data_IF_402523444697
#
_entry.id   IF_402523444697
#
_cell.length_a   1.000
_cell.length_b   1.000
_cell.length_c   1.000
_cell.angle_alpha   90.00
_cell.angle_beta   90.00
_cell.angle_gamma   90.00
#
_symmetry.space_group_name_H-M   'P 1'
#
loop_
_entity.id
_entity.type
_entity.pdbx_description
1 polymer ?
#
# COMPACT_ATOMS: atom_id res chain seq x y z
N UNK A 1 31.96 7.52 -30.11
CA UNK A 1 30.86 6.62 -29.53
C UNK A 1 30.18 7.03 -28.29
N UNK A 2 30.94 7.33 -27.41
CA UNK A 2 30.38 8.03 -25.90
C UNK A 2 29.28 8.89 -26.32
N UNK A 3 29.15 10.10 -27.17
CA UNK A 3 28.57 10.97 -27.60
C UNK A 3 27.29 10.63 -28.04
N UNK A 4 27.03 9.19 -29.26
CA UNK A 4 26.01 8.58 -29.70
C UNK A 4 25.51 8.13 -28.57
N UNK A 5 26.08 7.23 -27.18
CA UNK A 5 25.10 6.56 -26.52
C UNK A 5 24.78 7.36 -25.80
N UNK A 6 25.28 9.02 -25.49
CA UNK A 6 24.65 10.05 -24.93
C UNK A 6 23.71 10.68 -25.22
N UNK A 7 23.44 10.54 -26.46
CA UNK A 7 22.57 11.24 -27.09
C UNK A 7 21.30 10.35 -26.92
N UNK A 8 21.36 9.29 -27.52
CA UNK A 8 20.60 7.90 -27.42
C UNK A 8 19.60 7.58 -26.18
N UNK A 9 20.81 8.29 -24.64
CA UNK A 9 20.31 7.92 -23.00
C UNK A 9 19.29 8.87 -23.80
N UNK A 10 19.48 10.33 -23.79
CA UNK A 10 19.01 11.54 -23.34
C UNK A 10 17.43 11.60 -24.11
N UNK A 11 17.65 10.98 -25.40
CA UNK A 11 16.70 11.26 -26.22
C UNK A 11 15.33 9.53 -25.49
N UNK A 12 16.28 8.72 -25.19
CA UNK A 12 15.30 7.93 -24.17
C UNK A 12 14.34 8.53 -22.96
N UNK A 13 15.47 9.28 -22.58
CA UNK A 13 14.64 9.96 -21.00
C UNK A 13 13.67 10.68 -21.38
N UNK A 14 14.22 11.53 -22.56
CA UNK A 14 13.01 12.32 -23.15
C UNK A 14 11.54 12.10 -23.60
N UNK A 15 11.46 10.78 -24.53
CA UNK A 15 10.58 10.16 -24.62
C UNK A 15 10.05 9.55 -23.57
N UNK A 16 10.35 8.92 -22.47
CA UNK A 16 9.89 8.27 -21.76
C UNK A 16 9.35 10.00 -20.65
N UNK A 17 9.67 10.45 -20.52
CA UNK A 17 9.16 11.35 -19.88
C UNK A 17 8.21 12.26 -20.82
N UNK A 18 8.13 12.87 -21.60
CA UNK A 18 6.83 12.96 -22.49
C UNK A 18 5.65 11.73 -22.22
N UNK A 19 5.85 10.52 -22.97
CA UNK A 19 4.98 9.49 -22.78
C UNK A 19 4.02 9.74 -21.38
N UNK A 20 5.33 9.86 -20.37
CA UNK A 20 4.18 10.19 -18.60
C UNK A 20 3.65 10.77 -18.26
N UNK A 21 3.22 11.93 -19.26
CA UNK A 21 3.24 13.28 -19.20
C UNK A 21 1.86 13.38 -19.68
N UNK A 22 1.36 12.47 -20.70
CA UNK A 22 -0.02 12.30 -21.22
C UNK A 22 -0.93 11.11 -20.20
N UNK A 23 -2.02 12.27 -20.35
CA UNK A 23 -3.27 11.97 -19.26
C UNK A 23 -4.10 11.94 -20.40
N UNK A 24 -5.45 10.72 -20.20
CA UNK A 24 -6.72 10.27 -20.59
C UNK A 24 -7.52 11.19 -20.45
N UNK A 25 -8.19 11.27 -21.77
CA UNK A 25 -9.43 12.19 -21.96
C UNK A 25 -10.67 11.28 -21.58
N UNK A 26 -12.11 11.80 -21.21
CA UNK A 26 -13.00 11.66 -20.40
C UNK A 26 -13.10 10.97 -19.28
N UNK A 27 -12.12 11.69 -18.39
CA UNK A 27 -11.75 11.27 -17.28
C UNK A 27 -13.44 11.29 -16.75
N UNK A 28 -14.23 12.16 -16.59
CA UNK A 28 -15.77 12.36 -15.96
C UNK A 28 -16.38 11.06 -16.22
N UNK A 29 -16.33 10.22 -16.74
CA UNK A 29 -16.81 8.68 -17.68
C UNK A 29 -16.60 7.98 -16.94
N UNK A 30 -15.35 8.04 -15.94
CA UNK A 30 -14.53 6.53 -15.49
C UNK A 30 -14.71 6.31 -14.09
N UNK A 31 -15.45 5.19 -13.50
CA UNK A 31 -15.38 4.72 -12.34
C UNK A 31 -14.09 4.35 -11.78
N UNK A 32 -13.69 4.87 -10.74
CA UNK A 32 -12.62 3.95 -9.56
C UNK A 32 -13.08 4.31 -8.37
N UNK A 33 -13.08 2.68 -7.85
CA UNK A 33 -13.36 1.99 -6.45
C UNK A 33 -11.78 1.84 -5.67
N UNK A 34 -12.34 2.88 -4.47
CA UNK A 34 -10.70 2.00 -3.45
C UNK A 34 -11.27 1.72 -2.14
N UNK A 35 -10.37 1.08 -1.75
CA UNK A 35 -10.61 0.98 -0.22
C UNK A 35 -10.19 1.37 0.76
N UNK A 36 -10.29 1.38 1.93
CA UNK A 36 -9.90 2.03 3.02
C UNK A 36 -9.92 3.74 2.78
N UNK A 37 -11.16 3.95 2.86
CA UNK A 37 -10.94 5.39 2.67
C UNK A 37 -11.53 6.29 3.79
N UNK A 38 -11.61 5.94 4.95
CA UNK A 38 -11.83 6.10 6.52
C UNK A 38 -10.80 7.50 6.64
N UNK A 39 -9.69 7.43 6.14
CA UNK A 39 -7.73 8.15 6.57
C UNK A 39 -7.18 8.01 5.53
N UNK A 40 -6.27 8.90 6.02
CA UNK A 40 -4.94 9.02 5.49
C UNK A 40 -4.80 8.91 3.50
N UNK A 41 -4.16 8.19 2.49
CA UNK A 41 -3.99 7.55 1.80
C UNK A 41 -5.62 7.85 0.98
N UNK A 42 -6.00 6.96 0.92
CA UNK A 42 -7.97 6.68 0.65
C UNK A 42 -8.66 7.62 0.42
N UNK A 43 -8.56 8.20 1.95
CA UNK A 43 -9.23 9.77 2.08
C UNK A 43 -8.81 10.72 0.91
N UNK A 44 -7.13 10.94 0.89
CA UNK A 44 -6.69 12.11 0.26
C UNK A 44 -7.42 11.63 -1.13
N UNK A 45 -7.24 10.57 -1.51
CA UNK A 45 -6.66 10.20 -2.93
C UNK A 45 -8.83 10.26 -3.25
N UNK A 46 -9.52 9.40 -2.36
CA UNK A 46 -10.95 9.93 -2.92
C UNK A 46 -11.03 10.95 -3.10
N UNK A 47 -10.70 12.25 -2.75
CA UNK A 47 -11.05 13.35 -2.55
C UNK A 47 -10.14 14.40 -4.14
N UNK A 48 -9.33 14.23 -4.17
CA UNK A 48 -8.33 14.61 -5.33
C UNK A 48 -9.03 14.06 -6.56
N UNK A 49 -9.68 12.68 -6.52
CA UNK A 49 -10.17 12.11 -7.88
C UNK A 49 -11.33 13.04 -7.68
N UNK A 50 -12.57 12.61 -6.86
CA UNK A 50 -13.88 13.81 -7.10
C UNK A 50 -13.15 15.06 -7.60
N UNK A 51 -12.43 15.81 -7.44
CA UNK A 51 -12.19 17.58 -7.41
C UNK A 51 -10.94 17.03 -8.91
N UNK A 52 -10.74 16.10 -9.60
CA UNK A 52 -10.73 16.35 -10.56
C UNK A 52 -11.51 15.74 -11.89
N UNK A 53 -12.86 15.35 -11.11
CA UNK A 53 -14.12 14.90 -11.99
C UNK A 53 -14.22 13.54 -12.16
N UNK A 54 -13.69 12.90 -11.90
CA UNK A 54 -13.92 11.06 -11.60
C UNK A 54 -15.04 11.29 -11.14
N UNK A 55 -15.86 9.81 -10.98
CA UNK A 55 -16.72 8.93 -10.73
C UNK A 55 -16.45 8.30 -9.57
N UNK A 56 -16.07 7.94 -8.24
CA UNK A 56 -15.46 8.08 -7.05
C UNK A 56 -16.62 6.93 -6.45
N UNK A 57 -16.43 5.54 -5.92
CA UNK A 57 -16.89 4.77 -5.30
C UNK A 57 -16.03 4.42 -4.14
N UNK A 58 -16.15 5.01 -3.04
CA UNK A 58 -14.95 5.19 -2.35
C UNK A 58 -15.48 3.88 -1.05
N UNK A 59 -14.88 3.06 -0.51
CA UNK A 59 -15.10 1.94 0.39
C UNK A 59 -14.49 2.55 1.75
N UNK A 60 -14.88 2.24 3.22
CA UNK A 60 -14.84 2.72 3.96
C UNK A 60 -15.37 1.48 4.77
N UNK A 61 -14.31 1.60 6.36
CA UNK A 61 -14.83 0.64 7.17
C UNK A 61 -15.66 0.64 7.99
N UNK A 62 -16.03 2.26 8.29
CA UNK A 62 -16.98 2.48 9.15
C UNK A 62 -17.83 3.82 8.24
N UNK A 63 -18.99 3.62 9.19
CA UNK A 63 -20.33 4.81 8.72
C UNK A 63 -19.72 5.74 8.88
N UNK A 64 -19.13 6.09 10.05
CA UNK A 64 -18.67 7.89 9.92
C UNK A 64 -17.30 7.94 9.55
N UNK A 65 -16.54 6.95 9.42
CA UNK A 65 -15.87 7.87 7.81
C UNK A 65 -16.74 7.92 6.60
N UNK A 66 -17.12 7.12 6.40
CA UNK A 66 -18.11 7.50 4.90
C UNK A 66 -18.91 8.84 5.06
N UNK A 67 -19.50 9.24 6.33
CA UNK A 67 -20.72 10.13 6.17
C UNK A 67 -19.07 11.45 6.24
N UNK A 68 -17.99 11.51 7.28
CA UNK A 68 -16.72 12.72 7.25
C UNK A 68 -16.43 12.79 5.34
N UNK A 69 -15.99 11.42 5.26
CA UNK A 69 -15.97 11.44 3.92
C UNK A 69 -17.15 12.43 2.62
N UNK A 70 -18.02 12.01 2.61
CA UNK A 70 -19.36 12.52 2.00
C UNK A 70 -19.41 13.84 1.89
N UNK A 71 -19.22 14.39 3.30
CA UNK A 71 -19.19 15.75 4.05
C UNK A 71 -18.56 16.98 3.07
N UNK A 72 -17.22 16.15 2.67
CA UNK A 72 -16.07 16.70 2.23
C UNK A 72 -15.79 16.15 0.47
N UNK A 73 -16.84 16.51 -0.19
CA UNK A 73 -16.36 15.78 -1.48
C UNK A 73 -18.06 16.46 -2.55
N UNK A 74 -18.10 15.91 -3.93
CA UNK A 74 -19.42 16.53 -4.43
C UNK A 74 -20.17 14.87 -4.59
N UNK A 75 -21.17 15.01 -5.18
CA UNK A 75 -22.31 14.18 -5.83
C UNK A 75 -21.33 13.33 -6.04
N UNK A 76 -20.08 12.98 -7.08
CA UNK A 76 -20.09 12.42 -7.92
C UNK A 76 -19.20 11.31 -6.94
N UNK A 77 -18.66 11.71 -6.06
CA UNK A 77 -18.63 10.54 -4.98
C UNK A 77 -19.46 9.73 -3.98
N UNK A 78 -19.65 8.14 -3.79
CA UNK A 78 -20.58 7.65 -3.14
C UNK A 78 -19.64 6.76 -2.18
N UNK A 79 -20.10 6.40 -1.54
CA UNK A 79 -19.46 5.67 -0.14
C UNK A 79 -20.67 4.22 0.04
N UNK A 80 -19.59 3.28 0.47
CA UNK A 80 -19.94 2.02 0.88
C UNK A 80 -19.20 1.48 1.95
N UNK A 81 -19.70 1.10 3.11
CA UNK A 81 -19.09 -0.25 4.18
C UNK A 81 -18.53 -1.05 3.09
N UNK A 82 -17.42 -1.37 4.02
CA UNK A 82 -16.24 -2.52 3.17
C UNK A 82 -15.56 -3.32 4.54
N UNK A 83 -15.64 -4.02 4.59
CA UNK A 83 -14.52 -4.86 4.91
C UNK A 83 -14.05 -5.85 4.78
N UNK A 84 -12.65 -5.98 4.47
CA UNK A 84 -12.35 -6.79 3.74
C UNK A 84 -11.61 -8.15 3.95
N UNK A 85 -11.74 -8.26 5.19
CA UNK A 85 -11.91 -9.49 5.60
C UNK A 85 -12.71 -10.47 5.70
N UNK A 86 -14.23 -10.11 5.73
CA UNK A 86 -15.08 -10.85 5.52
C UNK A 86 -15.86 -10.52 3.97
N UNK A 87 -15.84 -12.22 3.42
CA UNK A 87 -16.25 -12.19 2.17
C UNK A 87 -17.43 -11.70 1.49
N UNK A 88 -18.55 -12.05 2.46
CA UNK A 88 -19.85 -11.73 2.25
C UNK A 88 -20.00 -10.16 2.01
N UNK A 89 -19.20 -9.24 2.99
CA UNK A 89 -18.58 -8.04 2.83
C UNK A 89 -18.12 -7.61 1.22
N UNK A 90 -17.04 -8.32 1.09
CA UNK A 90 -16.70 -8.02 -0.77
C UNK A 90 -17.87 -8.15 -1.53
N UNK A 91 -18.26 -9.21 -1.73
CA UNK A 91 -19.96 -10.01 -2.60
C UNK A 91 -20.75 -9.14 -2.16
N UNK A 92 -21.18 -8.35 -1.26
CA UNK A 92 -21.71 -7.35 -1.21
C UNK A 92 -21.55 -5.87 -1.90
N UNK A 93 -20.70 -5.33 -1.77
CA UNK A 93 -19.76 -4.24 -2.37
C UNK A 93 -19.53 -4.29 -3.78
N UNK A 94 -19.13 -5.55 -4.60
CA UNK A 94 -18.60 -5.97 -5.50
C UNK A 94 -19.87 -5.85 -6.35
N UNK A 95 -21.37 -5.92 -5.75
CA UNK A 95 -22.46 -5.93 -6.43
C UNK A 95 -23.11 -4.62 -6.50
N UNK A 96 -22.70 -4.01 -5.56
CA UNK A 96 -23.37 -2.40 -5.01
C UNK A 96 -22.55 -1.61 -6.40
N UNK A 97 -21.00 -1.60 -6.43
CA UNK A 97 -20.32 -1.13 -7.66
C UNK A 97 -20.90 -1.67 -9.00
N UNK A 98 -20.96 -3.00 -9.18
CA UNK A 98 -21.91 -3.55 -10.78
C UNK A 98 -22.74 -2.84 -10.79
N UNK A 99 -24.04 -2.61 -9.90
CA UNK A 99 -25.21 -1.52 -10.30
C UNK A 99 -24.62 -0.20 -10.57
N UNK A 100 -23.65 0.50 -9.92
CA UNK A 100 -23.35 1.69 -10.35
C UNK A 100 -22.44 2.07 -11.76
N UNK A 101 -21.59 1.12 -12.05
CA UNK A 101 -20.98 1.32 -13.03
C UNK A 101 -21.31 0.61 -14.35
N UNK A 102 -22.47 -0.16 -14.05
CA UNK A 102 -23.57 -0.62 -15.32
C UNK A 102 -22.28 -1.44 -16.48
N UNK A 103 -23.01 -0.41 -17.80
CA UNK A 103 -22.23 -1.50 -18.92
C UNK A 103 -21.09 -0.41 -19.36
N UNK A 104 -20.59 0.50 -18.38
CA UNK A 104 -19.37 1.63 -18.63
C UNK A 104 -18.05 0.63 -17.97
N UNK A 105 -18.14 -0.15 -16.65
CA UNK A 105 -17.49 -1.08 -15.99
C UNK A 105 -16.31 -0.07 -15.06
N UNK A 106 -15.40 -1.09 -14.35
CA UNK A 106 -14.74 -0.59 -13.34
C UNK A 106 -13.30 -0.12 -14.26
N UNK A 107 -13.14 1.33 -14.07
CA UNK A 107 -11.94 1.98 -14.63
C UNK A 107 -10.74 1.62 -13.55
N UNK A 108 -10.94 1.78 -12.50
CA UNK A 108 -9.70 1.82 -11.29
C UNK A 108 -10.21 0.88 -10.58
N UNK A 109 -9.98 -0.07 -10.22
CA UNK A 109 -9.53 -0.36 -8.41
C UNK A 109 -8.27 -0.07 -7.61
N UNK A 110 -8.38 0.55 -7.00
CA UNK A 110 -7.47 1.16 -5.70
C UNK A 110 -7.59 0.06 -4.92
N UNK A 111 -6.42 -0.74 -4.36
CA UNK A 111 -6.46 -1.52 -2.82
C UNK A 111 -5.66 -0.78 -2.22
N UNK A 112 -6.38 0.01 -1.18
CA UNK A 112 -5.36 1.01 -0.39
C UNK A 112 -6.05 0.38 1.27
N UNK A 113 -6.47 -0.12 1.49
CA UNK A 113 -7.34 -0.69 2.87
C UNK A 113 -6.02 -1.84 3.46
N UNK A 114 -5.56 -1.49 4.46
CA UNK A 114 -3.93 -2.10 5.12
C UNK A 114 -3.91 -1.42 6.32
N UNK A 115 -3.24 -2.99 7.39
CA UNK A 115 -2.90 -2.82 9.01
C UNK A 115 -1.48 -2.83 8.83
N UNK A 116 -0.68 -2.58 10.31
CA UNK A 116 0.48 -2.78 9.92
C UNK A 116 0.98 -3.49 11.56
N UNK A 117 -0.39 -3.44 12.27
CA UNK A 117 -0.22 -4.23 13.49
C UNK A 117 -1.05 -5.66 14.09
N UNK A 118 -0.26 -6.18 14.67
CA UNK A 118 0.68 -6.49 15.29
C UNK A 118 1.78 -6.41 14.89
N UNK A 119 3.40 -5.73 15.61
CA UNK A 119 4.26 -5.93 14.87
C UNK A 119 5.13 -5.71 16.20
N UNK A 120 6.46 -7.05 16.30
CA UNK A 120 7.29 -7.46 17.19
C UNK A 120 8.27 -8.25 16.47
N UNK A 121 9.66 -9.11 17.32
CA UNK A 121 9.87 -9.85 16.95
C UNK A 121 9.27 -11.14 16.84
N UNK A 122 9.82 -11.42 15.83
CA UNK A 122 8.97 -13.04 15.13
C UNK A 122 8.31 -14.21 16.58
N UNK A 123 9.58 -13.66 17.24
CA UNK A 123 9.55 -14.99 18.72
C UNK A 123 8.47 -14.50 19.93
N UNK A 124 7.90 -13.10 19.47
CA UNK A 124 7.18 -13.12 20.72
C UNK A 124 5.66 -12.81 19.71
N UNK A 125 5.50 -13.26 18.77
CA UNK A 125 4.07 -13.42 17.75
C UNK A 125 3.66 -14.67 17.69
N UNK A 126 2.63 -14.71 17.89
CA UNK A 126 1.59 -15.88 17.14
C UNK A 126 1.15 -16.15 15.87
N UNK A 127 0.81 -17.15 15.85
CA UNK A 127 0.11 -17.74 14.07
C UNK A 127 -0.98 -16.68 13.97
N UNK A 128 -1.72 -16.26 14.98
CA UNK A 128 -3.07 -15.48 14.86
C UNK A 128 -2.82 -14.10 14.30
N UNK A 129 -1.77 -13.57 15.20
CA UNK A 129 -1.25 -12.23 14.61
C UNK A 129 -0.83 -12.21 13.46
N UNK A 130 0.17 -13.14 12.60
CA UNK A 130 0.58 -13.14 11.26
C UNK A 130 -1.28 -13.27 10.50
N UNK A 131 -2.22 -13.85 10.76
CA UNK A 131 -3.26 -14.23 10.25
C UNK A 131 -4.17 -12.73 9.99
N UNK A 132 -3.90 -12.25 11.17
CA UNK A 132 -4.80 -11.11 10.97
C UNK A 132 -3.93 -9.70 10.10
N UNK A 133 -3.05 -10.08 10.37
CA UNK A 133 -2.46 -9.00 8.90
C UNK A 133 -2.39 -9.56 7.44
N UNK A 134 -2.51 -10.39 7.76
CA UNK A 134 -2.35 -11.06 6.13
C UNK A 134 -4.04 -11.38 5.54
N UNK A 135 -5.12 -11.42 6.42
CA UNK A 135 -6.49 -11.51 5.87
C UNK A 135 -6.45 -10.04 5.58
N UNK A 136 -6.26 -8.68 6.01
CA UNK A 136 -6.75 -7.42 5.42
C UNK A 136 -5.91 -6.83 4.35
N UNK A 137 -4.20 -7.28 4.33
CA UNK A 137 -3.12 -6.56 3.39
C UNK A 137 -3.20 -8.00 2.05
N UNK A 138 -3.22 -8.92 2.16
CA UNK A 138 -3.14 -10.12 1.54
C UNK A 138 -4.07 -10.86 0.64
N UNK A 139 -5.20 -11.28 1.74
CA UNK A 139 -6.05 -12.28 1.09
C UNK A 139 -7.37 -11.22 0.85
N UNK A 140 -7.86 -10.38 1.24
CA UNK A 140 -8.91 -9.15 1.32
C UNK A 140 -8.34 -8.81 0.19
N UNK A 141 -7.24 -7.97 -0.19
CA UNK A 141 -6.65 -7.58 -1.69
C UNK A 141 -6.95 -8.61 -2.49
N UNK A 142 -6.75 -9.71 -2.33
CA UNK A 142 -7.22 -10.33 -3.70
C UNK A 142 -8.28 -10.74 -3.93
N UNK A 143 -9.52 -11.12 -2.94
CA UNK A 143 -10.76 -10.94 -2.83
C UNK A 143 -11.56 -10.14 -3.26
N UNK A 144 -11.34 -8.27 -2.89
CA UNK A 144 -11.63 -7.89 -3.69
C UNK A 144 -10.89 -7.95 -4.98
N UNK A 145 -9.92 -7.99 -5.39
CA UNK A 145 -9.69 -7.82 -6.98
C UNK A 145 -10.49 -9.00 -7.61
N UNK A 146 -10.28 -10.34 -7.41
CA UNK A 146 -10.87 -11.36 -7.77
C UNK A 146 -12.43 -10.93 -8.08
N UNK A 147 -13.40 -10.64 -7.41
CA UNK A 147 -14.65 -10.10 -7.06
C UNK A 147 -14.95 -8.65 -8.01
N UNK A 148 -13.68 -8.20 -8.41
CA UNK A 148 -14.35 -6.73 -9.25
C UNK A 148 -13.55 -7.30 -10.26
N UNK A 149 -12.75 -8.07 -10.63
CA UNK A 149 -12.35 -8.25 -11.79
C UNK A 149 -12.88 -8.42 -13.32
N UNK A 150 -14.25 -8.88 -13.51
CA UNK A 150 -14.65 -8.64 -14.34
C UNK A 150 -15.18 -7.60 -14.92
N UNK A 151 -15.61 -6.39 -13.81
CA UNK A 151 -15.61 -5.01 -14.20
C UNK A 151 -14.64 -4.40 -14.92
N UNK A 152 -13.35 -4.59 -14.25
CA UNK A 152 -12.46 -3.85 -14.53
C UNK A 152 -11.98 -4.72 -15.96
N UNK A 153 -11.85 -5.56 -16.57
CA UNK A 153 -11.51 -6.09 -17.55
C UNK A 153 -12.45 -5.84 -18.83
N UNK A 154 -14.16 -5.60 -18.44
CA UNK A 154 -15.01 -4.99 -19.33
C UNK A 154 -14.48 -3.44 -19.30
N UNK A 155 -14.04 -2.50 -18.23
CA UNK A 155 -13.49 -1.27 -18.65
C UNK A 155 -12.44 -1.23 -19.58
N UNK A 156 -11.53 -2.27 -19.81
CA UNK A 156 -10.27 -2.75 -20.09
C UNK A 156 -9.03 -1.38 -18.78
N UNK A 157 -9.61 -1.30 -17.52
CA UNK A 157 -9.29 -0.62 -16.69
C UNK A 157 -7.64 -0.92 -15.98
N UNK A 158 -7.95 -0.43 -14.44
CA UNK A 158 -6.70 -0.49 -14.23
C UNK A 158 -6.82 -1.52 -12.39
N UNK A 159 -5.89 -1.71 -12.29
CA UNK A 159 -5.53 -2.00 -11.06
C UNK A 159 -4.26 -1.61 -10.16
N UNK A 160 -4.25 -0.86 -8.74
CA UNK A 160 -3.43 -0.44 -8.49
C UNK A 160 -3.25 -0.79 -6.75
N UNK A 161 -2.58 -1.33 -6.69
CA UNK A 161 -2.13 -2.06 -5.18
C UNK A 161 -1.19 -1.36 -4.97
N UNK A 162 -1.55 -0.77 -3.08
CA UNK A 162 -0.88 -0.18 -2.00
C UNK A 162 0.37 -1.08 -1.04
N UNK A 163 1.94 -1.46 -1.93
CA UNK A 163 2.23 -2.10 -1.07
C UNK A 163 3.05 -1.14 0.04
N UNK A 164 4.72 -1.82 -0.03
CA UNK A 164 5.17 -0.61 0.61
C UNK A 164 6.72 -1.01 0.38
N UNK A 165 8.04 0.07 0.69
CA UNK A 165 9.42 -0.71 0.49
C UNK A 165 9.49 -1.85 1.16
N UNK A 166 8.65 -2.05 1.81
CA UNK A 166 8.61 -3.38 3.16
C UNK A 166 8.22 -4.44 1.86
N UNK A 167 7.76 -4.58 1.09
CA UNK A 167 8.03 -5.30 0.22
C UNK A 167 8.57 -5.58 -0.92
N UNK A 168 10.02 -4.93 -0.73
CA UNK A 168 11.31 -5.07 -1.81
C UNK A 168 12.42 -5.62 -0.64
N UNK A 169 12.33 -5.13 0.71
CA UNK A 169 13.19 -5.28 1.82
C UNK A 169 12.62 -5.38 3.61
N UNK A 170 12.59 -6.55 3.78
CA UNK A 170 12.03 -6.93 5.10
C UNK A 170 13.02 -5.95 5.94
N UNK A 171 12.10 -5.10 6.80
CA UNK A 171 13.02 -4.58 7.77
C UNK A 171 12.97 -4.85 8.96
N UNK A 172 11.49 -5.73 9.58
CA UNK A 172 10.69 -5.76 11.04
C UNK A 172 10.52 -7.35 11.08
N UNK A 173 9.72 -8.00 12.05
CA UNK A 173 9.12 -9.18 12.07
C UNK A 173 7.70 -8.84 11.75
N UNK A 174 7.10 -9.45 12.02
CA UNK A 174 5.72 -9.82 11.98
C UNK A 174 4.89 -10.18 10.15
N UNK A 175 3.99 -10.09 10.18
CA UNK A 175 3.07 -10.55 8.80
C UNK A 175 3.05 -9.33 7.74
N UNK A 176 3.29 -7.87 8.59
CA UNK A 176 3.29 -6.75 7.44
C UNK A 176 4.31 -7.02 6.37
N UNK A 177 5.33 -7.33 6.74
CA UNK A 177 6.92 -7.78 5.54
C UNK A 177 5.77 -8.25 4.68
N UNK A 178 5.49 -9.56 5.36
CA UNK A 178 5.43 -11.02 4.20
C UNK A 178 3.96 -10.75 3.90
N UNK A 179 3.21 -9.83 4.23
CA UNK A 179 2.12 -9.50 3.00
C UNK A 179 2.51 -8.31 2.25
N UNK A 180 2.97 -7.81 2.27
CA UNK A 180 3.65 -6.56 1.30
C UNK A 180 4.16 -7.46 0.49
N UNK A 181 5.31 -8.54 0.64
CA UNK A 181 5.77 -9.17 -0.74
C UNK A 181 5.06 -10.16 -1.55
N UNK A 182 3.84 -10.61 -0.76
CA UNK A 182 3.01 -11.34 -1.12
C UNK A 182 1.89 -10.02 -1.88
N UNK A 183 2.21 -9.65 -1.81
CA UNK A 183 1.27 -8.36 -2.50
C UNK A 183 1.58 -8.17 -3.81
N UNK A 184 3.69 -7.77 -3.69
CA UNK A 184 3.93 -7.50 -5.12
C UNK A 184 4.18 -8.93 -5.83
N UNK A 185 4.60 -9.71 -5.23
CA UNK A 185 4.04 -11.43 -6.20
C UNK A 185 2.49 -11.66 -6.72
N UNK A 186 1.63 -11.18 -5.91
CA UNK A 186 0.71 -11.40 -6.71
C UNK A 186 0.08 -10.32 -7.49
N UNK A 187 0.60 -9.07 -7.56
CA UNK A 187 0.62 -7.90 -8.46
C UNK A 187 1.31 -8.42 -9.64
N UNK A 188 2.03 -8.64 -9.71
CA UNK A 188 3.55 -9.52 -11.04
C UNK A 188 2.48 -10.39 -11.52
N UNK A 189 1.81 -11.48 -10.75
CA UNK A 189 1.38 -12.65 -11.66
C UNK A 189 0.05 -12.05 -12.22
N UNK A 190 -1.08 -11.30 -11.63
CA UNK A 190 -1.88 -10.43 -11.89
C UNK A 190 -1.54 -9.50 -12.97
N UNK A 191 -0.72 -8.75 -13.34
CA UNK A 191 -0.14 -7.93 -14.56
C UNK A 191 0.42 -8.49 -16.00
N UNK A 192 0.91 -9.55 -15.62
CA UNK A 192 0.89 -10.64 -16.81
C UNK A 192 -0.42 -11.36 -17.23
N UNK A 193 -1.52 -12.03 -16.37
CA UNK A 193 -2.42 -12.56 -16.98
C UNK A 193 -3.04 -11.30 -17.46
N UNK A 194 -3.48 -10.34 -17.02
CA UNK A 194 -4.06 -9.52 -17.56
C UNK A 194 -3.77 -8.67 -18.57
N UNK A 195 -2.70 -8.48 -18.72
CA UNK A 195 -2.20 -7.95 -20.16
C UNK A 195 -2.85 -8.20 -21.50
N UNK A 196 -2.93 -9.63 -21.58
CA UNK A 196 -3.97 -9.81 -22.60
C UNK A 196 -5.08 -9.26 -23.16
N UNK A 197 -5.95 -8.88 -21.96
CA UNK A 197 -7.04 -7.68 -21.85
C UNK A 197 -7.00 -6.60 -21.44
N UNK A 198 -5.60 -6.28 -22.36
CA UNK A 198 -5.57 -4.21 -21.85
C UNK A 198 -6.07 -3.82 -20.90
N UNK A 199 -6.02 -4.86 -19.37
CA UNK A 199 -5.50 -4.24 -18.04
C UNK A 199 -4.46 -4.08 -17.64
N UNK A 200 -3.70 -2.16 -16.82
CA UNK A 200 -2.90 -2.20 -16.69
C UNK A 200 -2.83 -2.51 -14.59
N UNK A 201 -2.27 -3.10 -14.44
CA UNK A 201 -1.56 -3.35 -12.99
C UNK A 201 -0.48 -2.18 -12.67
N UNK A 202 -0.20 -1.74 -11.46
CA UNK A 202 0.98 -0.74 -11.12
C UNK A 202 0.73 -1.22 -9.55
N UNK A 203 1.67 -0.96 -8.74
CA UNK A 203 2.20 -1.12 -7.71
C UNK A 203 2.43 0.55 -7.05
N UNK A 204 2.21 1.04 -5.81
CA UNK A 204 2.47 1.64 -5.03
C UNK A 204 3.46 1.28 -3.88
N UNK A 205 4.50 2.11 -3.76
CA UNK A 205 5.47 1.10 -2.71
C UNK A 205 5.80 2.59 -1.95
N UNK A 206 5.17 2.62 -0.88
CA UNK A 206 5.49 4.38 0.04
C UNK A 206 6.24 3.96 1.04
N UNK A 207 7.47 5.07 0.87
CA UNK A 207 8.43 4.71 2.43
C UNK A 207 7.76 5.13 4.04
N UNK A 208 8.33 5.70 4.47
CA UNK A 208 7.74 6.25 5.48
C UNK A 208 6.54 7.20 5.44
N UNK A 209 5.37 7.70 5.85
CA UNK A 209 4.74 8.46 6.09
C UNK A 209 3.48 8.43 7.00
N UNK A 210 3.53 9.73 7.63
CA UNK A 210 2.82 9.96 8.73
C UNK A 210 1.49 9.32 8.32
N UNK A 211 0.72 8.51 8.98
CA UNK A 211 -0.56 7.95 8.32
C UNK A 211 -1.48 6.94 10.10
N UNK A 212 -2.18 6.98 10.29
CA UNK A 212 -2.98 6.39 11.61
C UNK A 212 -1.63 4.86 11.52
N UNK A 213 -1.17 4.08 10.48
CA UNK A 213 -0.50 3.29 10.57
C UNK A 213 0.56 3.38 11.24
N UNK A 214 1.56 4.56 11.27
CA UNK A 214 2.58 5.04 11.77
C UNK A 214 2.64 5.50 13.03
N UNK A 215 1.63 5.39 13.89
CA UNK A 215 1.69 6.61 15.05
C UNK A 215 2.26 5.84 16.14
N UNK A 216 2.85 6.60 16.85
CA UNK A 216 4.26 6.19 18.34
C UNK A 216 2.77 5.33 19.33
N UNK A 217 1.43 5.53 19.22
CA UNK A 217 1.03 5.25 20.23
C UNK A 217 0.30 4.19 20.05
N UNK A 218 -0.23 3.89 19.04
CA UNK A 218 -0.89 2.85 18.52
C UNK A 218 0.65 1.45 18.35
N UNK A 219 1.15 1.66 17.91
CA UNK A 219 2.68 0.90 17.71
C UNK A 219 3.02 0.57 18.99
N UNK A 220 3.37 1.65 20.44
CA UNK A 220 3.61 1.37 21.67
C UNK A 220 2.64 0.65 22.31
N UNK A 221 1.53 0.68 22.67
CA UNK A 221 0.10 0.16 22.78
C UNK A 221 0.29 -1.66 22.62
N UNK A 222 0.32 -1.66 20.84
CA UNK A 222 0.08 -2.79 20.48
C UNK A 222 1.56 -3.64 21.33
N UNK A 223 2.33 -3.13 20.81
CA UNK A 223 3.69 -3.72 21.84
C UNK A 223 3.86 -4.07 22.62
N UNK A 224 3.17 -3.18 23.81
CA UNK A 224 3.14 -3.82 25.48
C UNK A 224 2.04 -4.85 25.39
N UNK A 225 0.93 -4.58 24.34
CA UNK A 225 0.36 -5.80 24.49
C UNK A 225 1.13 -7.26 24.53
N UNK A 226 1.64 -7.56 23.78
CA UNK A 226 2.19 -8.80 23.29
C UNK A 226 3.47 -8.62 23.73
N UNK A 227 4.34 -7.83 24.62
CA UNK A 227 4.78 -8.51 25.41
C UNK A 227 4.86 -8.59 26.78
N UNK A 228 3.19 -8.14 27.48
CA UNK A 228 2.79 -8.26 28.41
C UNK A 228 2.47 -10.34 28.43
N UNK A 229 2.03 -10.48 27.12
CA UNK A 229 1.07 -11.68 27.21
C UNK A 229 2.28 -13.03 26.99
N UNK A 230 3.36 -12.80 26.15
CA UNK A 230 4.81 -13.42 26.42
C UNK A 230 5.19 -14.17 27.23
N UNK A 231 5.60 -15.39 27.38
CA UNK A 231 6.04 -16.34 28.32
C UNK A 231 7.63 -15.66 28.60
N UNK A 232 7.63 -16.32 30.42
CA UNK A 232 8.49 -15.47 31.09
C UNK A 232 10.14 -16.10 30.33
N UNK A 233 10.13 -17.23 29.79
CA UNK A 233 11.15 -17.57 29.12
C UNK A 233 11.49 -16.32 27.52
N UNK A 234 10.77 -16.74 26.55
CA UNK A 234 10.74 -15.81 25.79
C UNK A 234 11.08 -13.86 26.20
N UNK A 235 10.55 -13.54 27.41
CA UNK A 235 11.05 -12.08 28.02
C UNK A 235 12.73 -12.68 28.61
N UNK A 236 12.68 -13.56 29.39
CA UNK A 236 14.06 -13.71 29.19
C UNK A 236 15.08 -13.53 28.13
N UNK A 237 15.35 -14.38 26.88
CA UNK A 237 15.85 -14.21 25.87
C UNK A 237 16.10 -12.89 25.07
N UNK A 238 14.43 -12.22 25.35
CA UNK A 238 14.68 -10.94 24.22
C UNK A 238 14.75 -10.10 25.32
N UNK A 239 15.03 -10.11 26.41
CA UNK A 239 15.43 -8.94 27.98
C UNK A 239 14.33 -7.57 27.80
N UNK A 240 14.44 -6.87 28.50
CA UNK A 240 14.18 -5.57 28.44
C UNK A 240 14.79 -4.59 27.68
N UNK A 241 16.12 -4.88 27.07
CA UNK A 241 16.69 -3.92 26.12
C UNK A 241 15.50 -3.58 25.16
N UNK A 242 15.08 -4.79 24.74
CA UNK A 242 14.05 -5.13 23.43
C UNK A 242 13.12 -3.82 23.38
N UNK A 243 12.57 -3.72 24.77
CA UNK A 243 11.54 -3.15 25.14
C UNK A 243 12.11 -1.51 24.96
N UNK A 244 13.22 -1.26 25.07
CA UNK A 244 14.11 0.01 25.13
C UNK A 244 14.31 0.43 23.70
N UNK A 245 14.67 -0.48 22.41
CA UNK A 245 14.55 -0.48 21.55
C UNK A 245 13.70 -0.15 20.75
N UNK A 246 12.43 -0.69 21.03
CA UNK A 246 11.32 -0.43 20.20
C UNK A 246 10.55 0.76 20.41
N UNK A 247 10.98 0.92 22.14
CA UNK A 247 10.31 2.62 22.22
C UNK A 247 11.14 3.47 21.30
N UNK A 248 12.23 3.50 21.32
CA UNK A 248 13.39 4.39 20.35
C UNK A 248 13.12 4.42 18.92
N UNK A 249 12.49 2.99 18.49
CA UNK A 249 12.04 2.92 17.55
C UNK A 249 10.55 3.68 16.77
N UNK A 250 10.03 3.67 17.86
CA UNK A 250 8.22 4.27 17.60
C UNK A 250 8.93 5.96 18.02
N UNK A 251 9.56 6.52 18.63
CA UNK A 251 10.30 7.89 18.72
C UNK A 251 10.41 8.04 17.35
N UNK A 252 11.46 7.55 16.63
CA UNK A 252 12.08 7.56 15.62
C UNK A 252 11.24 7.90 14.46
N UNK A 253 10.15 6.85 14.37
CA UNK A 253 9.21 6.44 13.39
C UNK A 253 8.36 7.82 13.12
N UNK A 254 8.04 8.39 14.17
CA UNK A 254 7.13 9.36 14.16
C UNK A 254 8.17 10.97 13.58
N UNK A 255 9.29 11.15 13.84
CA UNK A 255 10.27 12.01 13.65
C UNK A 255 10.45 11.82 12.04
N UNK A 256 10.31 10.71 11.53
CA UNK A 256 11.27 10.24 10.01
C UNK A 256 10.19 10.57 9.51
N UNK A 257 9.19 10.33 9.50
CA UNK A 257 7.72 10.56 8.42
C UNK A 257 7.81 11.96 8.06
N UNK A 258 7.55 11.02 6.39
CA UNK A 258 7.01 12.38 5.70
C UNK A 258 5.61 12.93 5.81
N UNK A 259 5.24 13.96 6.02
CA UNK A 259 4.13 14.70 6.44
C UNK A 259 3.13 14.46 5.21
N UNK A 260 3.70 15.10 3.73
CA UNK A 260 2.69 15.16 2.84
C UNK A 260 2.80 14.45 1.93
N UNK A 261 1.20 13.80 2.35
CA UNK A 261 0.89 12.22 1.89
C UNK A 261 0.24 12.63 0.05
N UNK A 262 0.29 13.37 -0.58
CA UNK A 262 0.38 13.99 -1.81
C UNK A 262 1.14 13.23 -2.37
N UNK A 263 2.40 12.69 -2.05
CA UNK A 263 2.92 12.26 -3.08
C UNK A 263 2.76 10.71 -3.17
N UNK A 264 2.13 10.17 -2.53
CA UNK A 264 2.01 8.98 -2.38
C UNK A 264 0.57 8.86 -3.50
N UNK A 265 -0.43 10.00 -2.82
CA UNK A 265 -1.78 9.95 -3.96
C UNK A 265 -1.38 10.56 -5.55
N UNK A 266 -0.58 11.36 -5.42
CA UNK A 266 -0.45 11.59 -6.86
C UNK A 266 0.75 10.45 -7.78
N UNK A 267 1.20 9.51 -7.03
CA UNK A 267 1.48 8.28 -7.73
C UNK A 267 0.29 7.63 -8.30
N UNK A 268 -0.43 7.41 -6.84
CA UNK A 268 -1.77 6.81 -7.40
C UNK A 268 -2.66 7.03 -8.32
N UNK A 269 -2.47 8.34 -8.64
CA UNK A 269 -4.00 9.12 -9.62
C UNK A 269 -2.78 9.09 -10.51
N UNK A 270 -1.71 9.29 -11.19
CA UNK A 270 -1.03 8.62 -12.25
C UNK A 270 -1.04 7.51 -12.59
N UNK A 271 -1.42 6.51 -11.84
CA UNK A 271 -1.39 5.55 -12.32
C UNK A 271 -2.72 5.00 -12.58
N UNK A 272 -3.57 5.70 -12.67
CA UNK A 272 -5.16 5.70 -12.78
C UNK A 272 -5.39 6.41 -14.30
N UNK A 273 -4.48 7.72 -14.36
CA UNK A 273 -5.39 8.78 -15.52
C UNK A 273 -4.11 8.92 -16.50
N UNK A 274 -2.88 8.53 -16.48
CA UNK A 274 -2.07 8.08 -17.45
C UNK A 274 -1.96 7.41 -18.24
N UNK A 275 -1.71 7.85 -19.57
CA UNK A 275 -1.78 7.09 -20.67
C UNK A 275 -0.34 5.74 -20.76
N UNK A 276 0.54 6.00 -20.28
CA UNK A 276 1.13 4.89 -20.13
C UNK A 276 1.67 5.25 -18.59
N UNK A 277 1.17 4.43 -17.64
CA UNK A 277 1.20 4.29 -16.24
C UNK A 277 2.71 3.27 -16.36
N UNK A 278 3.50 3.51 -15.06
CA UNK A 278 4.59 2.72 -14.76
C UNK A 278 3.96 1.20 -13.93
N UNK A 279 4.56 0.45 -13.78
CA UNK A 279 4.43 -0.66 -13.00
C UNK A 279 4.68 -0.47 -11.58
N UNK A 280 5.89 0.21 -11.32
CA UNK A 280 6.11 0.55 -10.03
C UNK A 280 6.16 1.66 -9.52
N UNK A 281 5.47 2.28 -8.20
CA UNK A 281 5.92 4.06 -7.66
C UNK A 281 6.97 4.29 -6.51
N UNK A 282 7.65 3.57 -6.43
CA UNK A 282 8.71 4.16 -5.53
C UNK A 282 8.01 5.46 -4.88
N UNK A 283 7.36 6.29 -3.46
CA UNK A 283 7.14 6.97 -2.84
C UNK A 283 7.73 7.55 -1.89
N UNK A 284 8.39 8.83 -1.73
CA UNK A 284 9.21 9.32 -0.47
C UNK A 284 10.31 9.09 -0.56
N UNK A 285 11.67 10.13 -0.21
CA UNK A 285 12.94 10.27 -0.76
C UNK A 285 13.56 8.49 -0.24
N UNK A 286 13.33 8.48 0.86
CA UNK A 286 13.40 7.25 1.39
C UNK A 286 13.40 6.21 0.78
N UNK A 287 11.85 6.04 -0.15
CA UNK A 287 12.02 4.69 -0.77
C UNK A 287 13.02 4.82 -2.23
N UNK A 288 12.94 5.95 -2.91
CA UNK A 288 13.83 6.34 -3.99
C UNK A 288 15.14 5.94 -3.96
N UNK A 289 15.81 6.67 -2.87
CA UNK A 289 17.21 6.71 -2.44
C UNK A 289 17.72 5.87 -1.46
N UNK A 290 16.79 5.27 -0.70
CA UNK A 290 17.37 4.25 0.30
C UNK A 290 16.94 2.88 0.30
N UNK A 291 16.04 2.56 0.66
CA UNK A 291 15.38 0.98 -0.04
C UNK A 291 15.21 0.52 -1.07
N UNK A 292 14.74 1.16 -1.89
CA UNK A 292 14.57 0.98 -3.11
C UNK A 292 16.39 0.83 -4.00
N UNK A 293 17.18 1.13 -4.05
CA UNK A 293 18.90 0.45 -4.10
C UNK A 293 19.41 -0.91 -3.47
N UNK A 294 19.02 -0.73 -2.11
CA UNK A 294 19.01 -1.61 -0.82
C UNK A 294 18.71 -3.01 -1.45
N UNK A 295 17.22 -3.11 -1.92
CA UNK A 295 16.95 -4.27 -2.40
C UNK A 295 17.75 -5.10 -3.53
N UNK A 296 18.78 -4.33 -4.34
CA UNK A 296 19.13 -5.01 -5.00
C UNK A 296 20.52 -5.52 -5.00
N UNK A 297 21.43 -4.70 -3.69
CA UNK A 297 22.37 -5.23 -3.18
C UNK A 297 22.23 -6.26 -2.49
N UNK A 298 23.68 -7.21 -2.36
CA UNK A 298 23.91 -8.17 -1.63
C UNK A 298 23.31 -8.40 -0.49
N UNK A 299 22.94 -9.88 -0.10
CA UNK A 299 22.18 -9.90 1.42
C UNK A 299 23.13 -9.25 2.68
N UNK A 300 24.67 -9.48 2.48
CA UNK A 300 25.66 -9.11 3.46
C UNK A 300 25.67 -7.82 3.65
N UNK A 301 25.65 -6.93 2.75
CA UNK A 301 25.82 -5.50 2.56
C UNK A 301 24.69 -4.96 3.37
N UNK A 302 23.20 -5.31 3.05
CA UNK A 302 21.88 -5.21 3.71
C UNK A 302 21.53 -5.44 5.05
N UNK A 303 21.71 -6.43 5.23
CA UNK A 303 22.15 -6.97 6.62
C UNK A 303 22.93 -6.35 7.55
N UNK A 304 24.28 -5.82 6.76
CA UNK A 304 24.88 -4.80 7.88
C UNK A 304 24.81 -3.34 8.10
N UNK A 305 24.28 -2.90 7.31
CA UNK A 305 23.01 -1.62 7.27
C UNK A 305 21.86 -1.90 7.97
N UNK A 306 21.13 -2.53 8.22
CA UNK A 306 20.11 -3.55 9.04
C UNK A 306 20.29 -3.19 10.84
N UNK A 307 21.90 -4.03 10.67
CA UNK A 307 22.29 -4.47 12.04
C UNK A 307 23.07 -3.14 12.77
N UNK A 308 23.67 -1.92 11.76
CA UNK A 308 24.34 -1.23 12.62
C UNK A 308 23.90 -0.15 13.47
N UNK A 309 22.41 -0.40 13.53
CA UNK A 309 21.72 -0.04 14.37
C UNK A 309 21.13 -0.72 15.28
N UNK A 310 20.89 -2.00 15.32
CA UNK A 310 19.82 -2.82 15.86
C UNK A 310 20.63 -2.96 17.31
N UNK A 311 20.13 -3.58 18.24
CA UNK A 311 20.23 -3.99 19.16
C UNK A 311 20.31 -5.99 19.60
N UNK A 312 21.59 -5.97 20.22
CA UNK A 312 21.72 -7.82 20.42
C UNK A 312 20.98 -7.78 21.26
N UNK A 313 20.44 -9.15 21.13
CA UNK A 313 19.54 -9.92 22.00
C UNK A 313 20.39 -10.07 23.41
N UNK A 314 19.77 -9.88 24.70
CA UNK A 314 20.31 -10.18 25.84
C UNK A 314 21.39 -11.83 26.20
N UNK A 315 20.87 -12.75 25.40
CA UNK A 315 22.15 -14.00 25.23
C UNK A 315 22.31 -14.43 24.11
N UNK A 316 22.51 -13.12 22.73
CA UNK A 316 23.35 -13.31 21.83
C UNK A 316 24.80 -14.01 21.98
N UNK A 317 25.12 -15.15 21.17
CA UNK A 317 26.67 -15.34 21.16
C UNK A 317 27.67 -14.51 20.62
#
# INVERSE_FOLDING_TARGET
MWLYLAVFVGLYHLLHWYRERQVLSHLREKYVFITGCDSSFGKLLARQLDARGLRVLAACLTEKGAEQLRGQTSDRLETVTLDVTKTESVAAAAQWVKEHVGERGLWGLVNNAGISLPMAPNELLTKQDFVTILDVNLLGVIDVTLSLLPLVRKARGRVVNVSSITGQVSLFGGGYCISKYGMEAFSDSLRRELSYFGVKVAMIEPGYFKTALTSKERFLKSFLEIWDQSSPEVKEVCSEKILAVYKKFAEQLEQKCTQDLSLVTNCMEHALIACHPRTHYSAGWDAKLLYLPMSYMPTFLVDAIIYWDSASPAKAL
#
